data_IF_223244576950
#
_entry.id   IF_223244576950
#
_cell.length_a   1.000
_cell.length_b   1.000
_cell.length_c   1.000
_cell.angle_alpha   90.00
_cell.angle_beta   90.00
_cell.angle_gamma   90.00
#
_symmetry.space_group_name_H-M   'P 1'
#
loop_
_entity.id
_entity.type
_entity.pdbx_description
1 polymer ?
#
# COMPACT_ATOMS: atom_id res chain seq x y z
N UNK A 1 -0.23 -16.75 25.49
CA UNK A 1 -0.04 -18.05 24.24
C UNK A 1 -1.31 -17.58 22.95
N UNK A 2 -1.80 -17.48 23.06
CA UNK A 2 -3.56 -17.05 22.40
C UNK A 2 -3.29 -15.95 21.49
N UNK A 3 -2.05 -14.63 22.28
CA UNK A 3 -1.88 -13.72 20.94
C UNK A 3 -0.99 -14.44 19.89
N UNK A 4 0.16 -15.20 20.38
CA UNK A 4 0.97 -15.59 19.44
C UNK A 4 0.80 -16.65 18.02
N UNK A 5 -0.09 -17.65 18.63
CA UNK A 5 -1.01 -18.77 17.68
C UNK A 5 -1.71 -18.04 16.93
N UNK A 6 -2.32 -16.64 17.11
CA UNK A 6 -3.52 -15.80 16.82
C UNK A 6 -2.73 -14.78 15.82
N UNK A 7 -1.36 -14.74 15.73
CA UNK A 7 -0.27 -14.19 14.88
C UNK A 7 0.52 -14.69 14.04
N UNK A 8 0.40 -16.43 14.15
CA UNK A 8 0.96 -17.29 13.32
C UNK A 8 0.07 -17.10 12.15
N UNK A 9 -1.45 -17.57 12.56
CA UNK A 9 -2.50 -17.92 11.81
C UNK A 9 -3.33 -17.01 11.00
N UNK A 10 -2.20 -15.42 11.45
CA UNK A 10 -2.73 -14.32 10.62
C UNK A 10 -1.73 -14.27 9.62
N UNK A 11 -0.49 -14.92 9.77
CA UNK A 11 0.67 -14.96 9.00
C UNK A 11 0.32 -16.04 7.86
N UNK A 12 0.07 -17.53 8.49
CA UNK A 12 -0.82 -18.14 7.64
C UNK A 12 -1.60 -18.13 6.23
N UNK A 13 -2.28 -17.20 6.92
CA UNK A 13 -3.67 -16.72 6.30
C UNK A 13 -3.21 -15.42 5.65
N UNK A 14 -2.85 -14.82 5.57
CA UNK A 14 -2.02 -13.46 5.02
C UNK A 14 -1.78 -14.10 3.61
N UNK A 15 -0.58 -15.16 4.05
CA UNK A 15 0.19 -15.55 3.02
C UNK A 15 -1.03 -16.72 1.56
N UNK A 16 -2.40 -17.25 2.12
CA UNK A 16 -3.49 -17.30 1.55
C UNK A 16 -4.04 -16.61 0.38
N UNK A 17 -4.03 -14.83 1.05
CA UNK A 17 -5.06 -13.76 0.57
C UNK A 17 -3.81 -13.00 -0.28
N UNK A 18 -2.57 -13.42 -0.31
CA UNK A 18 -1.64 -13.06 -1.32
C UNK A 18 -1.63 -13.18 -2.48
N UNK A 19 -2.09 -14.13 -2.72
CA UNK A 19 -2.09 -15.05 -4.24
C UNK A 19 -4.25 -14.85 -4.98
N UNK A 20 -4.69 -13.69 -3.98
CA UNK A 20 -6.07 -13.12 -4.57
C UNK A 20 -6.40 -12.22 -4.73
N UNK A 21 -5.39 -11.03 -4.27
CA UNK A 21 -5.95 -9.73 -4.75
C UNK A 21 -5.78 -9.25 -6.48
N UNK A 22 -6.66 -9.66 -7.06
CA UNK A 22 -7.05 -9.44 -8.51
C UNK A 22 -6.41 -7.86 -8.40
N UNK A 23 -5.47 -7.63 -9.53
CA UNK A 23 -5.59 -6.45 -10.22
C UNK A 23 -6.83 -6.40 -10.80
N UNK A 24 -7.82 -5.20 -10.02
CA UNK A 24 -9.35 -5.16 -10.90
C UNK A 24 -8.38 -4.15 -11.55
N UNK A 25 -8.02 -4.30 -12.50
CA UNK A 25 -8.51 -2.82 -14.00
C UNK A 25 -10.38 -3.12 -13.63
N UNK A 26 -10.35 -2.14 -13.12
CA UNK A 26 -11.67 -1.48 -12.75
C UNK A 26 -11.77 0.11 -12.58
N UNK A 27 -13.49 0.88 -13.35
CA UNK A 27 -13.61 0.30 -14.44
C UNK A 27 -13.54 0.44 -15.58
N UNK A 28 -13.51 0.09 -16.29
CA UNK A 28 -13.84 0.99 -17.89
C UNK A 28 -15.28 1.61 -17.76
N UNK A 29 -14.89 2.56 -16.60
CA UNK A 29 -15.78 4.17 -17.10
C UNK A 29 -15.27 4.13 -18.82
N UNK A 30 -15.52 4.00 -19.87
CA UNK A 30 -16.10 4.87 -21.04
C UNK A 30 -16.71 5.92 -20.49
N UNK A 31 -15.79 6.83 -19.96
CA UNK A 31 -15.92 8.30 -19.44
C UNK A 31 -15.50 8.86 -20.29
N UNK A 32 -15.40 9.22 -21.92
CA UNK A 32 -14.33 9.77 -23.03
C UNK A 32 -14.24 10.85 -22.28
N UNK A 33 -12.97 11.25 -21.62
CA UNK A 33 -12.22 12.50 -21.97
C UNK A 33 -13.02 12.96 -23.48
N UNK A 34 -13.82 13.78 -23.86
CA UNK A 34 -14.28 13.69 -24.75
C UNK A 34 -13.26 15.04 -25.03
N UNK A 35 -12.52 14.80 -26.01
CA UNK A 35 -11.74 15.13 -27.19
C UNK A 35 -13.20 15.10 -27.96
N UNK A 36 -14.22 16.17 -27.60
CA UNK A 36 -14.78 16.74 -28.99
C UNK A 36 -13.53 17.03 -29.56
N UNK A 37 -13.38 16.56 -30.82
CA UNK A 37 -12.65 16.87 -32.11
C UNK A 37 -14.12 18.20 -32.43
N UNK A 38 -13.92 19.32 -32.29
CA UNK A 38 -14.07 20.30 -32.44
C UNK A 38 -14.34 19.73 -34.47
N UNK A 39 -15.56 19.59 -34.26
CA UNK A 39 -16.16 19.46 -36.18
C UNK A 39 -16.38 20.79 -36.03
N UNK A 40 -15.48 21.99 -36.92
CA UNK A 40 -15.69 23.09 -37.60
C UNK A 40 -16.23 22.19 -39.10
N UNK A 41 -17.65 22.08 -39.24
CA UNK A 41 -17.97 21.93 -40.81
C UNK A 41 -17.57 22.97 -41.41
N UNK A 42 -16.57 23.58 -41.68
CA UNK A 42 -16.03 23.95 -43.12
C UNK A 42 -14.88 23.43 -43.75
N UNK A 43 -15.45 23.62 -44.88
CA UNK A 43 -14.20 22.81 -45.85
C UNK A 43 -13.00 24.24 -45.90
N UNK A 44 -11.88 23.14 -46.19
CA UNK A 44 -10.78 24.48 -46.14
C UNK A 44 -9.66 23.34 -46.86
N UNK A 45 -9.76 24.01 -48.56
CA UNK A 45 -8.40 24.32 -48.99
C UNK A 45 -8.57 25.54 -50.40
N UNK A 46 -7.95 26.02 -51.09
CA UNK A 46 -6.74 27.03 -50.58
C UNK A 46 -7.46 28.45 -50.96
N UNK A 47 -6.73 29.58 -50.74
CA UNK A 47 -6.85 30.89 -51.29
C UNK A 47 -7.27 30.65 -52.82
N UNK A 48 -8.42 31.02 -52.94
CA UNK A 48 -9.09 31.35 -54.42
C UNK A 48 -8.63 32.62 -54.54
N UNK A 49 -8.57 32.50 -56.55
CA UNK A 49 -8.62 33.86 -56.77
C UNK A 49 -9.80 34.77 -56.72
N UNK A 50 -10.88 34.15 -56.24
CA UNK A 50 -12.20 35.02 -55.57
C UNK A 50 -12.59 35.51 -54.68
N UNK A 51 -11.48 34.79 -53.61
CA UNK A 51 -11.04 35.55 -52.36
C UNK A 51 -10.33 36.87 -52.35
N UNK A 52 -9.70 37.00 -53.27
CA UNK A 52 -8.35 38.12 -53.35
C UNK A 52 -8.85 38.74 -54.46
N UNK A 53 -10.57 38.65 -55.07
CA UNK A 53 -10.82 39.72 -55.79
C UNK A 53 -12.24 40.48 -55.11
N UNK A 54 -12.37 40.01 -53.43
CA UNK A 54 -13.49 40.12 -52.52
C UNK A 54 -12.86 41.35 -51.79
N UNK A 55 -11.57 41.17 -51.81
CA UNK A 55 -11.09 42.15 -50.87
C UNK A 55 -10.61 43.00 -51.52
N UNK A 56 -10.40 42.96 -53.03
CA UNK A 56 -10.22 44.41 -53.70
C UNK A 56 -12.04 45.23 -54.30
N UNK A 57 -12.55 44.60 -54.34
CA UNK A 57 -13.87 44.87 -53.91
C UNK A 57 -15.00 45.69 -52.51
N UNK A 58 -14.19 45.44 -51.51
CA UNK A 58 -14.51 45.55 -50.24
C UNK A 58 -13.39 46.77 -50.02
N UNK A 59 -12.01 47.13 -51.33
CA UNK A 59 -11.56 48.42 -50.54
C UNK A 59 -11.80 49.50 -51.34
N UNK A 60 -12.46 49.05 -52.77
CA UNK A 60 -13.03 49.94 -53.69
C UNK A 60 -14.42 50.61 -53.15
N UNK A 61 -14.82 49.99 -52.66
CA UNK A 61 -16.86 50.55 -51.45
C UNK A 61 -16.08 51.45 -50.37
N UNK A 62 -14.79 51.53 -49.51
CA UNK A 62 -14.17 52.54 -48.84
C UNK A 62 -14.10 53.06 -49.28
N UNK A 63 -13.50 53.20 -50.35
CA UNK A 63 -13.26 55.14 -51.43
C UNK A 63 -15.10 56.02 -51.90
N UNK A 64 -15.75 55.34 -52.05
CA UNK A 64 -17.31 55.89 -52.17
C UNK A 64 -17.81 56.17 -51.02
N UNK A 65 -17.75 55.73 -49.59
CA UNK A 65 -18.31 56.45 -48.30
C UNK A 65 -17.06 57.68 -47.38
N UNK A 66 -16.43 57.80 -48.26
CA UNK A 66 -15.38 58.88 -48.33
C UNK A 66 -15.50 60.12 -48.66
N UNK A 67 -16.93 60.09 -49.84
CA UNK A 67 -17.53 60.91 -50.32
C UNK A 67 -18.57 61.63 -50.34
N UNK A 68 -19.42 61.38 -48.99
CA UNK A 68 -20.91 61.66 -48.65
C UNK A 68 -20.85 62.33 -47.04
N UNK A 69 -19.66 62.70 -47.03
CA UNK A 69 -19.64 63.10 -45.56
C UNK A 69 -19.56 64.84 -45.37
N UNK A 70 -21.09 64.95 -46.40
CA UNK A 70 -21.09 66.49 -46.71
C UNK A 70 -22.86 66.99 -46.92
N UNK A 71 -23.44 66.69 -45.74
CA UNK A 71 -24.60 67.71 -45.29
C UNK A 71 -25.35 66.99 -44.30
N UNK A 72 -26.02 67.17 -43.40
CA UNK A 72 -26.49 66.67 -42.81
C UNK A 72 -28.01 67.26 -42.25
N UNK A 73 -29.23 66.58 -41.90
CA UNK A 73 -30.21 66.98 -40.70
C UNK A 73 -31.22 65.99 -40.53
N UNK A 74 -31.06 65.68 -39.00
CA UNK A 74 -32.13 65.70 -38.47
C UNK A 74 -33.53 64.83 -38.28
N UNK A 75 -33.83 64.07 -37.39
CA UNK A 75 -34.93 64.01 -36.49
C UNK A 75 -36.02 62.40 -37.06
N UNK A 76 -36.28 62.12 -36.02
CA UNK A 76 -37.71 61.56 -36.08
C UNK A 76 -37.33 59.89 -35.32
N UNK A 77 -37.88 59.33 -34.49
CA UNK A 77 -38.28 58.16 -33.83
C UNK A 77 -39.01 57.14 -34.46
N UNK A 78 -38.20 56.18 -34.73
CA UNK A 78 -39.48 55.16 -35.68
C UNK A 78 -40.15 54.60 -34.33
N UNK A 79 -41.38 54.06 -35.13
CA UNK A 79 -42.32 53.28 -34.48
C UNK A 79 -41.73 51.45 -34.76
N UNK A 80 -42.38 50.93 -33.70
CA UNK A 80 -42.09 49.34 -33.60
C UNK A 80 -42.30 48.33 -34.93
N UNK A 81 -43.69 49.18 -35.91
CA UNK A 81 -43.91 47.92 -36.61
C UNK A 81 -42.83 48.65 -38.10
N UNK A 82 -42.06 49.74 -37.99
CA UNK A 82 -40.47 50.37 -39.31
C UNK A 82 -39.86 49.15 -39.22
N UNK A 83 -39.66 49.35 -37.61
CA UNK A 83 -38.16 48.49 -37.15
C UNK A 83 -38.49 46.68 -37.61
N UNK A 84 -39.44 46.51 -37.24
CA UNK A 84 -40.13 44.78 -38.18
C UNK A 84 -39.89 44.89 -39.07
N UNK A 85 -40.88 45.91 -40.20
CA UNK A 85 -40.42 45.92 -41.81
C UNK A 85 -39.24 45.77 -42.02
N UNK A 86 -38.26 46.82 -41.33
CA UNK A 86 -37.05 46.89 -42.39
C UNK A 86 -35.90 45.67 -41.87
N UNK A 87 -36.22 45.14 -40.70
CA UNK A 87 -35.56 43.56 -40.48
C UNK A 87 -36.35 42.36 -41.45
N UNK A 88 -37.52 42.50 -41.82
CA UNK A 88 -38.11 41.47 -42.46
C UNK A 88 -37.64 41.46 -43.74
N UNK A 89 -36.94 43.29 -44.07
CA UNK A 89 -36.71 43.15 -45.94
C UNK A 89 -35.32 43.22 -45.86
N UNK A 90 -34.36 43.37 -44.81
CA UNK A 90 -33.11 42.65 -44.28
C UNK A 90 -33.35 41.50 -44.20
N UNK A 91 -33.59 40.91 -43.78
CA UNK A 91 -33.69 39.24 -43.64
C UNK A 91 -34.09 38.87 -45.18
N UNK A 92 -35.05 39.46 -45.99
CA UNK A 92 -35.08 38.52 -47.26
C UNK A 92 -33.94 39.04 -48.14
N UNK A 93 -33.38 40.42 -48.24
CA UNK A 93 -32.75 40.95 -48.73
C UNK A 93 -30.62 39.82 -48.59
N UNK A 94 -31.02 39.61 -47.09
CA UNK A 94 -29.76 38.41 -47.02
C UNK A 94 -30.17 37.18 -47.68
N UNK A 95 -31.52 36.50 -47.68
CA UNK A 95 -31.85 35.46 -48.23
C UNK A 95 -31.59 35.05 -49.53
N UNK A 96 -31.64 36.68 -50.21
CA UNK A 96 -31.68 36.42 -51.64
C UNK A 96 -30.04 36.76 -52.16
N UNK A 97 -29.44 37.26 -51.54
CA UNK A 97 -27.66 36.97 -51.45
C UNK A 97 -27.20 35.56 -51.32
N UNK A 98 -28.38 34.53 -50.88
CA UNK A 98 -27.68 33.35 -49.99
C UNK A 98 -26.93 33.35 -48.65
N UNK A 99 -27.26 34.12 -48.01
CA UNK A 99 -26.98 33.94 -46.70
C UNK A 99 -27.78 33.66 -45.44
N UNK A 100 -28.46 32.34 -46.10
CA UNK A 100 -29.11 31.72 -44.81
C UNK A 100 -28.58 31.76 -43.76
N UNK A 101 -28.80 32.19 -42.56
CA UNK A 101 -28.20 32.13 -41.58
C UNK A 101 -29.18 31.08 -40.61
N UNK A 102 -29.01 30.05 -41.20
CA UNK A 102 -30.09 29.15 -40.32
C UNK A 102 -29.54 28.90 -38.84
N UNK A 103 -30.47 28.94 -38.02
CA UNK A 103 -29.89 28.95 -36.79
C UNK A 103 -29.71 27.28 -36.10
N UNK A 104 -28.40 27.12 -35.90
CA UNK A 104 -27.53 25.60 -35.94
C UNK A 104 -28.48 25.58 -34.33
N UNK A 105 -28.94 25.92 -33.58
CA UNK A 105 -29.93 25.22 -32.49
C UNK A 105 -30.56 26.47 -31.71
N UNK A 106 -30.87 25.97 -30.41
CA UNK A 106 -31.81 27.08 -29.23
C UNK A 106 -30.42 26.57 -28.27
N UNK A 107 -29.49 27.82 -27.97
CA UNK A 107 -28.72 27.32 -26.66
C UNK A 107 -29.69 26.95 -25.51
N UNK A 108 -28.73 26.01 -25.12
CA UNK A 108 -29.39 24.99 -23.84
C UNK A 108 -29.67 25.64 -22.32
N UNK A 109 -28.54 27.29 -21.94
CA UNK A 109 -28.89 27.86 -21.11
C UNK A 109 -29.35 29.19 -21.38
N UNK A 110 -29.54 29.92 -22.15
CA UNK A 110 -29.62 31.15 -22.52
C UNK A 110 -31.04 30.88 -23.39
N UNK A 111 -31.61 30.08 -23.62
CA UNK A 111 -32.64 29.76 -24.39
C UNK A 111 -32.99 30.13 -25.76
N UNK A 112 -31.67 30.86 -26.45
CA UNK A 112 -31.73 31.52 -27.59
C UNK A 112 -31.46 31.14 -28.89
N UNK A 113 -31.95 31.34 -30.17
CA UNK A 113 -31.16 30.70 -31.08
C UNK A 113 -29.70 31.45 -31.32
N UNK A 114 -28.97 29.90 -31.39
CA UNK A 114 -27.43 30.53 -31.80
C UNK A 114 -27.62 30.57 -33.54
N UNK A 115 -26.88 31.86 -33.75
CA UNK A 115 -26.01 32.10 -34.76
C UNK A 115 -24.72 31.91 -34.56
N UNK A 116 -23.89 31.80 -35.88
CA UNK A 116 -22.53 31.48 -36.25
C UNK A 116 -22.14 29.96 -35.34
N UNK A 117 -20.96 30.42 -35.00
CA UNK A 117 -20.04 29.03 -34.05
C UNK A 117 -21.54 28.22 -33.01
N UNK A 118 -21.81 26.95 -33.21
CA UNK A 118 -22.75 26.40 -32.23
C UNK A 118 -21.43 25.06 -31.39
N UNK A 119 -21.95 25.25 -30.20
CA UNK A 119 -20.54 23.96 -29.53
C UNK A 119 -22.37 22.93 -29.22
N UNK A 120 -21.87 21.59 -29.84
CA UNK A 120 -23.17 20.40 -29.17
C UNK A 120 -22.11 19.75 -27.93
N UNK A 121 -22.85 19.34 -27.35
CA UNK A 121 -22.28 19.16 -26.14
C UNK A 121 -23.18 18.72 -25.29
N UNK A 122 -23.19 17.48 -24.34
CA UNK A 122 -24.20 16.61 -23.31
C UNK A 122 -25.34 16.55 -24.27
N UNK A 123 -25.42 16.24 -25.41
CA UNK A 123 -26.94 16.17 -26.50
C UNK A 123 -27.71 17.08 -26.55
N UNK A 124 -26.78 18.47 -26.31
CA UNK A 124 -28.12 19.96 -26.41
C UNK A 124 -27.05 21.02 -27.48
N UNK A 125 -27.44 21.96 -27.62
CA UNK A 125 -26.46 22.96 -27.95
C UNK A 125 -26.28 23.98 -27.38
N UNK A 126 -25.40 25.19 -27.31
CA UNK A 126 -24.46 26.16 -26.94
C UNK A 126 -23.51 27.14 -27.36
N UNK A 127 -23.99 28.25 -27.13
CA UNK A 127 -23.35 29.45 -27.52
C UNK A 127 -21.79 28.49 -26.70
N UNK A 128 -20.61 29.00 -27.29
CA UNK A 128 -19.44 29.32 -26.83
C UNK A 128 -19.09 29.84 -25.48
N UNK A 129 -19.56 30.72 -25.23
CA UNK A 129 -19.23 31.48 -24.08
C UNK A 129 -20.47 31.01 -22.63
N UNK A 130 -21.85 30.16 -23.19
CA UNK A 130 -22.42 29.82 -22.25
C UNK A 130 -21.77 28.28 -22.15
N UNK A 131 -21.10 27.56 -22.22
CA UNK A 131 -20.91 26.71 -22.19
C UNK A 131 -19.57 26.41 -20.92
N UNK A 132 -19.96 26.43 -19.96
CA UNK A 132 -18.77 26.72 -18.34
C UNK A 132 -19.07 25.82 -17.64
N UNK A 133 -18.21 25.33 -16.96
CA UNK A 133 -18.08 24.48 -15.51
C UNK A 133 -18.73 24.98 -14.65
N UNK A 134 -19.76 23.94 -14.53
CA UNK A 134 -20.75 24.24 -13.24
C UNK A 134 -20.10 24.24 -12.33
N UNK A 135 -19.12 24.49 -11.67
CA UNK A 135 -18.04 24.92 -10.16
C UNK A 135 -17.24 25.81 -10.71
N UNK A 136 -16.60 26.06 -11.41
CA UNK A 136 -15.93 27.53 -11.63
C UNK A 136 -15.93 28.80 -12.52
N UNK A 137 -17.12 28.15 -13.37
CA UNK A 137 -17.71 29.01 -14.37
C UNK A 137 -16.55 29.35 -15.38
N UNK A 138 -15.64 28.68 -15.52
CA UNK A 138 -14.90 28.87 -16.56
C UNK A 138 -15.19 28.34 -18.09
N UNK A 139 -15.41 28.68 -19.23
CA UNK A 139 -15.57 28.84 -20.65
C UNK A 139 -14.94 27.55 -21.22
N UNK A 140 -15.75 25.76 -21.42
CA UNK A 140 -14.71 25.15 -21.79
C UNK A 140 -14.80 24.85 -23.12
N UNK A 141 -15.10 25.53 -24.28
CA UNK A 141 -14.67 26.03 -25.77
C UNK A 141 -13.65 25.23 -25.80
N UNK A 142 -12.67 25.92 -25.35
CA UNK A 142 -10.58 25.63 -25.98
C UNK A 142 -10.28 24.58 -25.09
N UNK A 143 -11.05 23.58 -24.49
CA UNK A 143 -10.29 22.29 -23.78
C UNK A 143 -11.26 21.02 -23.35
N UNK A 144 -10.64 19.91 -23.69
CA UNK A 144 -11.73 18.86 -22.80
C UNK A 144 -12.32 19.31 -21.37
N UNK A 145 -13.20 19.04 -21.47
CA UNK A 145 -14.26 18.72 -20.18
C UNK A 145 -14.81 17.68 -19.83
N UNK A 146 -15.49 16.76 -18.57
CA UNK A 146 -15.69 15.83 -18.05
C UNK A 146 -17.42 16.52 -17.81
N UNK A 147 -17.98 15.53 -18.05
CA UNK A 147 -19.09 15.01 -17.82
C UNK A 147 -19.72 14.45 -16.36
N UNK A 148 -20.46 15.49 -15.66
CA UNK A 148 -21.13 14.71 -13.85
C UNK A 148 -22.54 14.70 -14.01
N UNK A 149 -23.10 14.01 -13.78
CA UNK A 149 -24.69 14.38 -14.15
C UNK A 149 -25.70 15.42 -14.74
N UNK A 150 -24.70 15.08 -15.95
CA UNK A 150 -25.56 16.24 -17.42
C UNK A 150 -24.94 17.34 -17.02
N UNK A 151 -23.88 17.74 -16.21
CA UNK A 151 -23.29 18.66 -16.19
C UNK A 151 -21.81 18.77 -16.83
N UNK A 152 -21.16 20.35 -17.06
CA UNK A 152 -20.04 20.22 -17.99
C UNK A 152 -18.88 20.66 -16.25
N UNK A 153 -17.69 20.35 -16.57
CA UNK A 153 -16.68 20.56 -14.97
C UNK A 153 -15.27 20.45 -16.21
N UNK A 154 -14.66 21.78 -15.97
CA UNK A 154 -13.19 20.94 -16.42
C UNK A 154 -12.42 20.63 -15.34
N UNK A 155 -10.85 19.98 -15.96
CA UNK A 155 -10.49 19.09 -15.39
C UNK A 155 -10.15 19.08 -14.15
N UNK A 156 -9.63 20.06 -14.05
CA UNK A 156 -9.69 20.64 -12.28
C UNK A 156 -10.54 20.18 -11.24
N UNK A 157 -11.69 20.82 -11.39
CA UNK A 157 -12.42 20.59 -10.82
C UNK A 157 -13.14 19.31 -10.42
N UNK A 158 -13.53 18.06 -11.84
CA UNK A 158 -13.91 17.26 -12.46
C UNK A 158 -13.05 16.31 -10.77
N UNK A 159 -12.11 16.43 -10.81
CA UNK A 159 -10.66 15.37 -10.07
C UNK A 159 -10.79 15.60 -8.91
N UNK A 160 -11.14 17.09 -8.35
CA UNK A 160 -11.40 17.44 -6.79
C UNK A 160 -12.79 17.24 -6.10
N UNK A 161 -13.32 17.03 -7.11
CA UNK A 161 -14.55 16.33 -6.77
C UNK A 161 -15.06 15.09 -6.94
N UNK A 162 -14.69 14.71 -7.66
CA UNK A 162 -15.21 13.33 -8.52
C UNK A 162 -14.27 12.15 -7.96
N UNK A 163 -13.10 12.45 -8.17
CA UNK A 163 -12.14 11.19 -8.23
C UNK A 163 -11.56 10.85 -7.03
N UNK A 164 -10.91 9.45 -6.77
CA UNK A 164 -11.11 8.79 -5.84
C UNK A 164 -9.41 9.52 -5.06
N UNK A 165 -9.72 9.53 -3.72
CA UNK A 165 -8.23 10.16 -2.82
C UNK A 165 -7.28 9.00 -2.89
N UNK A 166 -6.13 9.23 -3.12
CA UNK A 166 -4.92 8.83 -2.38
C UNK A 166 -5.08 8.73 -0.58
N UNK A 167 -5.21 7.75 -0.12
CA UNK A 167 -4.84 7.04 1.10
C UNK A 167 -3.49 7.64 2.29
N UNK A 168 -2.64 7.60 1.07
CA UNK A 168 -1.30 8.44 1.39
C UNK A 168 -1.38 9.94 1.49
N UNK A 169 -1.38 10.17 0.00
CA UNK A 169 -1.15 11.74 -0.23
C UNK A 169 -2.18 12.89 -0.09
N UNK A 170 -3.91 11.81 -0.18
CA UNK A 170 -4.95 12.57 -0.40
C UNK A 170 -5.28 13.35 -1.15
N UNK A 171 -4.24 13.23 -2.56
CA UNK A 171 -4.59 14.03 -3.73
C UNK A 171 -5.45 12.95 -4.49
N UNK A 172 -6.59 13.79 -5.52
CA UNK A 172 -7.34 12.93 -6.50
C UNK A 172 -6.34 12.17 -7.36
N UNK A 173 -6.70 10.83 -7.42
CA UNK A 173 -6.16 9.67 -8.57
C UNK A 173 -6.97 10.10 -9.93
N UNK A 174 -5.57 10.46 -11.25
CA UNK A 174 -7.01 10.43 -12.07
C UNK A 174 -6.67 9.32 -12.93
N UNK A 175 -5.64 9.09 -12.99
CA UNK A 175 -5.40 7.48 -14.06
C UNK A 175 -5.60 5.92 -13.40
N UNK A 176 -4.58 5.21 -12.89
CA UNK A 176 -4.10 4.21 -12.68
C UNK A 176 -4.53 4.20 -11.13
N UNK A 177 -6.21 3.35 -10.52
CA UNK A 177 -6.17 3.54 -9.09
C UNK A 177 -5.84 1.90 -8.74
N UNK A 178 -4.82 2.33 -7.46
CA UNK A 178 -4.90 0.71 -6.89
C UNK A 178 -5.76 0.76 -5.40
N UNK A 179 -6.41 -0.20 -5.81
CA UNK A 179 -7.51 -0.51 -4.80
C UNK A 179 -6.73 -2.03 -3.44
N UNK A 180 -6.52 -1.13 -2.38
CA UNK A 180 -6.07 -2.46 -1.41
C UNK A 180 -6.14 -1.93 0.26
N UNK A 181 -6.25 -2.63 0.84
CA UNK A 181 -6.32 -2.21 2.68
C UNK A 181 -8.19 -1.24 2.47
N UNK A 182 -9.15 -1.88 1.42
CA UNK A 182 -10.16 -1.05 1.58
C UNK A 182 -10.17 0.11 1.00
N UNK A 183 -9.12 1.23 0.63
CA UNK A 183 -8.67 2.03 -0.07
C UNK A 183 -8.35 2.35 -1.08
N UNK A 184 -8.12 3.37 -1.01
CA UNK A 184 -7.66 3.86 -3.01
C UNK A 184 -5.97 4.05 -2.92
N UNK A 185 -5.34 3.92 -3.51
CA UNK A 185 -3.71 4.57 -4.00
C UNK A 185 -3.32 5.11 -5.29
N UNK A 186 -2.25 6.06 -5.09
CA UNK A 186 -1.12 5.92 -6.41
C UNK A 186 -0.43 4.64 -6.19
N UNK A 187 -0.18 4.17 -7.78
CA UNK A 187 0.43 3.21 -7.59
C UNK A 187 1.90 3.49 -7.43
N UNK A 188 2.72 4.61 -7.38
CA UNK A 188 3.62 4.97 -6.61
C UNK A 188 3.57 5.40 -4.58
N UNK A 189 2.15 5.30 -4.07
CA UNK A 189 2.42 5.71 -3.10
C UNK A 189 1.87 3.88 -2.48
N UNK A 190 1.46 3.19 -2.61
CA UNK A 190 1.49 1.95 -1.98
C UNK A 190 3.06 1.23 -2.12
N UNK A 191 3.70 1.68 -1.08
CA UNK A 191 4.89 0.98 -0.38
C UNK A 191 4.49 0.34 1.05
N UNK A 192 5.69 -0.35 1.37
CA UNK A 192 6.34 -0.78 3.19
C UNK A 192 5.88 0.52 4.24
N UNK A 193 5.18 0.15 4.89
CA UNK A 193 5.16 1.19 5.92
C UNK A 193 6.65 1.31 6.86
N UNK A 194 7.46 0.87 6.50
CA UNK A 194 8.64 0.22 7.62
C UNK A 194 9.67 0.88 6.35
N UNK A 195 10.12 -0.18 5.25
CA UNK A 195 11.13 0.46 4.70
C UNK A 195 11.08 1.17 3.38
N UNK A 196 9.97 1.82 2.72
CA UNK A 196 9.22 2.85 2.43
C UNK A 196 9.33 2.17 0.48
N UNK A 197 10.25 0.80 0.28
CA UNK A 197 10.08 -0.24 -1.05
C UNK A 197 8.81 -0.30 -1.46
N UNK A 198 8.87 -0.26 -2.46
CA UNK A 198 7.79 -0.52 -3.45
C UNK A 198 7.22 -2.51 -3.15
N UNK A 199 6.67 -2.62 -3.32
CA UNK A 199 5.80 -3.98 -3.87
C UNK A 199 6.22 -4.79 -4.63
N UNK A 200 7.21 -5.76 -5.03
CA UNK A 200 6.90 -6.77 -5.70
C UNK A 200 5.96 -7.67 -6.26
N UNK A 201 6.51 -8.91 -7.08
CA UNK A 201 5.43 -9.92 -7.26
C UNK A 201 5.00 -10.80 -5.94
N UNK A 202 6.03 -10.70 -5.30
CA UNK A 202 5.75 -11.31 -3.70
C UNK A 202 5.02 -10.54 -2.92
N UNK A 203 4.18 -9.26 -3.71
CA UNK A 203 2.95 -8.39 -2.71
C UNK A 203 3.10 -7.93 -1.30
N UNK A 204 2.37 -8.30 -0.75
CA UNK A 204 2.77 -7.26 0.41
C UNK A 204 1.94 -7.87 1.83
N UNK A 205 2.24 -7.45 3.44
CA UNK A 205 1.68 -8.33 4.14
C UNK A 205 0.59 -7.03 5.11
N UNK A 206 -0.37 -7.31 5.40
CA UNK A 206 -1.17 -6.23 6.24
C UNK A 206 -1.26 -6.37 7.76
N UNK A 207 -0.79 -5.05 8.39
CA UNK A 207 -0.81 -4.82 10.14
C UNK A 207 -1.45 -4.09 9.93
N UNK A 208 -2.59 -3.73 10.92
CA UNK A 208 -3.04 -2.81 11.49
C UNK A 208 -3.19 -1.89 10.35
N UNK A 209 -3.93 -2.59 9.54
CA UNK A 209 -4.67 -0.96 8.69
C UNK A 209 -3.63 -0.72 7.41
N UNK A 210 -1.84 -1.09 7.58
CA UNK A 210 -0.55 -0.45 7.15
C UNK A 210 0.17 -1.84 6.39
N UNK A 211 0.28 -1.31 4.70
CA UNK A 211 1.02 -2.74 4.45
C UNK A 211 3.14 -2.41 4.54
N UNK A 212 2.99 -3.96 4.40
CA UNK A 212 4.65 -4.03 4.91
C UNK A 212 4.98 -4.81 3.97
N UNK A 213 6.57 -5.11 3.28
CA UNK A 213 6.81 -6.47 2.98
C UNK A 213 7.61 -7.13 4.05
N UNK A 214 7.39 -8.41 3.03
CA UNK A 214 7.47 -9.91 3.76
C UNK A 214 8.74 -9.49 4.40
N UNK A 215 9.92 -8.84 3.89
CA UNK A 215 11.18 -9.11 5.48
C UNK A 215 10.90 -8.24 6.55
N UNK A 216 10.09 -6.72 6.52
CA UNK A 216 9.91 -6.15 7.54
C UNK A 216 8.85 -6.40 8.51
N UNK A 217 8.01 -7.25 7.98
CA UNK A 217 6.87 -7.68 9.04
C UNK A 217 7.09 -9.04 9.26
N UNK A 218 8.35 -9.88 9.31
CA UNK A 218 8.76 -10.79 9.24
C UNK A 218 9.53 -10.64 11.15
N UNK A 219 10.56 -9.29 10.47
CA UNK A 219 11.32 -8.65 11.57
C UNK A 219 10.85 -7.82 12.43
N UNK A 220 10.10 -7.23 12.56
CA UNK A 220 9.32 -7.02 13.32
C UNK A 220 8.16 -7.62 13.93
N UNK A 221 7.32 -8.42 13.74
CA UNK A 221 6.29 -9.13 14.13
C UNK A 221 6.11 -10.64 14.37
N UNK A 222 7.34 -11.19 13.50
CA UNK A 222 7.38 -12.50 14.08
C UNK A 222 8.22 -13.09 15.24
N UNK A 223 7.68 -14.45 15.49
CA UNK A 223 8.57 -14.54 17.37
C UNK A 223 9.79 -14.74 16.85
N UNK A 224 10.48 -14.33 17.84
CA UNK A 224 12.01 -14.64 17.76
C UNK A 224 12.21 -15.96 18.48
N UNK A 225 13.40 -16.69 18.05
CA UNK A 225 13.62 -18.09 18.85
C UNK A 225 14.58 -17.62 19.85
N UNK A 226 14.09 -17.99 20.96
CA UNK A 226 15.36 -17.56 22.19
C UNK A 226 16.97 -18.18 22.18
N UNK A 227 16.80 -19.18 20.75
CA UNK A 227 18.03 -19.93 20.94
C UNK A 227 19.44 -18.85 19.92
N UNK A 228 19.01 -18.19 18.64
CA UNK A 228 19.61 -16.95 17.88
C UNK A 228 18.69 -15.98 17.98
N UNK A 229 17.85 -15.65 18.06
CA UNK A 229 17.13 -13.99 17.75
C UNK A 229 16.56 -14.37 16.72
N UNK A 230 16.47 -15.26 15.97
CA UNK A 230 16.35 -14.83 14.15
C UNK A 230 14.14 -14.89 14.31
N UNK A 231 13.61 -14.34 13.48
CA UNK A 231 12.04 -14.78 13.33
C UNK A 231 12.10 -16.15 12.81
N UNK A 232 11.16 -16.88 13.70
CA UNK A 232 10.47 -18.27 13.10
C UNK A 232 8.99 -18.17 12.75
N UNK A 233 8.98 -19.14 11.35
CA UNK A 233 7.67 -19.27 10.77
C UNK A 233 7.52 -20.39 10.69
N UNK A 234 8.02 -21.22 10.40
CA UNK A 234 7.19 -22.30 10.89
C UNK A 234 7.97 -23.44 11.42
N UNK A 235 7.21 -24.71 11.76
CA UNK A 235 7.98 -25.99 12.58
C UNK A 235 8.56 -25.71 13.78
N UNK A 236 8.30 -25.10 14.61
CA UNK A 236 8.62 -24.24 15.60
C UNK A 236 8.99 -25.23 17.06
N UNK A 237 9.19 -24.99 18.04
CA UNK A 237 9.10 -25.46 19.37
C UNK A 237 8.70 -24.38 20.32
N UNK A 238 7.50 -24.65 21.31
CA UNK A 238 7.02 -23.75 22.64
C UNK A 238 7.38 -24.47 23.23
N UNK A 239 8.38 -23.31 23.98
CA UNK A 239 9.42 -23.96 25.71
C UNK A 239 9.71 -23.18 26.20
N UNK A 240 9.88 -22.59 27.59
CA UNK A 240 10.78 -22.12 28.36
C UNK A 240 9.89 -20.80 27.78
N UNK A 241 8.94 -20.69 28.32
CA UNK A 241 7.82 -19.20 27.59
C UNK A 241 8.42 -19.01 26.44
N UNK A 242 8.59 -19.33 25.58
CA UNK A 242 9.49 -19.16 24.00
C UNK A 242 9.16 -19.59 22.96
N UNK A 243 9.82 -19.55 22.12
CA UNK A 243 9.97 -20.06 20.99
C UNK A 243 11.06 -20.69 20.06
N UNK A 244 11.36 -21.49 19.41
CA UNK A 244 12.29 -21.81 19.56
C UNK A 244 12.31 -22.50 17.99
N UNK A 245 13.49 -22.36 17.15
CA UNK A 245 13.96 -23.15 15.76
C UNK A 245 14.39 -24.51 16.08
N UNK A 246 13.56 -25.80 15.84
CA UNK A 246 13.96 -27.35 16.09
C UNK A 246 15.40 -27.51 16.79
N UNK A 247 16.21 -27.24 15.63
CA UNK A 247 17.58 -27.26 15.43
C UNK A 247 18.48 -26.30 16.93
N UNK A 248 17.69 -24.88 17.36
CA UNK A 248 17.66 -24.31 18.19
C UNK A 248 17.63 -24.59 19.63
N UNK A 249 17.07 -25.57 19.55
CA UNK A 249 16.28 -26.17 21.20
C UNK A 249 17.44 -26.93 21.28
N UNK A 250 18.56 -26.74 21.54
CA UNK A 250 20.06 -27.95 22.37
C UNK A 250 20.45 -27.26 23.87
N UNK A 251 20.89 -28.67 24.63
CA UNK A 251 21.66 -28.31 25.80
C UNK A 251 22.43 -26.90 25.26
N UNK A 252 22.06 -26.14 26.49
CA UNK A 252 23.19 -24.84 26.57
C UNK A 252 24.39 -25.28 26.74
N UNK A 253 25.01 -26.35 27.11
CA UNK A 253 26.45 -26.68 27.24
C UNK A 253 27.30 -27.30 26.15
N UNK A 254 26.03 -28.60 25.84
CA UNK A 254 27.08 -29.58 24.64
C UNK A 254 25.96 -29.28 23.05
N UNK A 255 25.50 -28.09 23.24
CA UNK A 255 24.64 -28.04 21.64
C UNK A 255 24.09 -29.01 21.30
N UNK A 256 23.75 -29.94 22.23
CA UNK A 256 22.87 -31.37 21.31
C UNK A 256 21.67 -31.06 21.75
N UNK A 257 20.65 -31.26 20.84
CA UNK A 257 19.19 -32.24 20.87
C UNK A 257 18.98 -33.04 21.63
N UNK A 258 17.82 -32.95 22.14
CA UNK A 258 17.24 -33.99 23.36
C UNK A 258 16.57 -35.03 22.52
N UNK A 259 17.37 -36.12 22.43
CA UNK A 259 17.26 -37.41 21.52
C UNK A 259 15.58 -37.97 22.63
N UNK A 260 15.45 -37.54 23.71
CA UNK A 260 14.58 -38.12 24.32
C UNK A 260 13.43 -37.31 24.79
N UNK A 261 13.28 -36.71 24.02
CA UNK A 261 12.22 -35.43 24.47
C UNK A 261 11.95 -34.60 25.85
N UNK A 262 13.25 -35.66 26.68
CA UNK A 262 13.11 -34.93 28.00
C UNK A 262 14.21 -33.75 28.07
N UNK A 263 13.88 -32.75 28.60
CA UNK A 263 15.30 -31.40 29.13
C UNK A 263 14.72 -31.33 30.41
N UNK A 264 15.84 -30.23 31.43
CA UNK A 264 15.64 -29.64 32.30
C UNK A 264 16.14 -28.72 32.27
N UNK A 265 14.94 -27.57 33.03
CA UNK A 265 14.79 -26.00 33.11
C UNK A 265 16.17 -25.35 33.97
N UNK A 266 16.98 -24.32 33.76
CA UNK A 266 17.61 -23.89 34.80
C UNK A 266 17.77 -22.39 34.54
N UNK A 267 17.11 -21.16 34.84
CA UNK A 267 16.93 -19.70 34.70
C UNK A 267 16.37 -19.81 33.21
N UNK A 268 15.50 -20.37 33.11
CA UNK A 268 14.97 -20.11 31.89
C UNK A 268 16.18 -20.87 30.18
N UNK A 269 16.39 -21.55 30.96
CA UNK A 269 17.23 -22.42 29.91
C UNK A 269 17.59 -23.80 29.83
N UNK A 270 17.58 -24.49 28.07
CA UNK A 270 17.78 -26.04 28.43
C UNK A 270 18.84 -26.85 28.54
N UNK A 271 19.02 -27.96 29.56
CA UNK A 271 19.95 -28.47 29.74
C UNK A 271 19.50 -30.05 29.80
N UNK A 272 20.81 -30.79 29.22
CA UNK A 272 20.57 -32.16 29.18
C UNK A 272 20.13 -32.96 31.13
N UNK A 273 20.07 -34.09 30.97
CA UNK A 273 20.12 -34.52 31.93
C UNK A 273 21.76 -34.05 32.89
N UNK A 274 22.57 -34.92 32.35
CA UNK A 274 23.82 -34.87 32.78
C UNK A 274 24.21 -33.60 33.45
N UNK A 275 24.10 -32.10 32.46
CA UNK A 275 24.49 -30.99 32.71
C UNK A 275 24.10 -30.40 33.53
N UNK A 276 22.40 -30.38 33.64
CA UNK A 276 22.16 -29.90 34.50
C UNK A 276 21.80 -30.65 36.18
N UNK A 277 22.60 -32.16 36.70
CA UNK A 277 22.73 -32.42 37.63
C UNK A 277 24.82 -31.85 37.87
N UNK A 278 25.20 -31.68 36.55
CA UNK A 278 26.61 -31.15 36.83
C UNK A 278 26.35 -29.86 37.53
N UNK A 279 25.46 -28.70 36.73
CA UNK A 279 25.58 -27.44 37.85
C UNK A 279 24.92 -27.27 39.21
N UNK A 280 24.33 -28.39 39.43
CA UNK A 280 23.35 -28.49 40.83
C UNK A 280 24.59 -28.85 41.78
N UNK A 281 25.68 -29.69 41.15
CA UNK A 281 26.52 -30.62 42.37
C UNK A 281 25.73 -31.96 42.56
N UNK A 282 25.11 -32.45 41.52
CA UNK A 282 24.41 -33.53 41.99
C UNK A 282 25.06 -34.74 41.26
N UNK A 283 26.13 -34.91 41.12
CA UNK A 283 27.05 -35.92 40.15
C UNK A 283 27.67 -36.76 40.85
N UNK A 284 27.65 -38.16 40.49
CA UNK A 284 28.60 -39.07 41.63
C UNK A 284 29.84 -38.98 41.33
N UNK A 285 30.60 -38.64 42.18
CA UNK A 285 32.03 -38.64 41.73
C UNK A 285 32.62 -40.08 41.18
N UNK A 286 32.08 -41.09 42.21
CA UNK A 286 32.35 -42.30 41.51
C UNK A 286 32.49 -42.74 39.99
N UNK A 287 31.19 -42.27 39.74
CA UNK A 287 30.85 -43.02 38.44
C UNK A 287 30.12 -42.09 37.49
N UNK A 288 30.14 -41.13 37.86
CA UNK A 288 29.85 -39.78 36.61
C UNK A 288 28.19 -39.46 36.92
N UNK A 289 27.59 -40.10 36.96
CA UNK A 289 26.03 -40.07 36.64
C UNK A 289 25.26 -39.41 37.91
N UNK A 290 24.21 -38.45 37.60
CA UNK A 290 23.66 -38.26 38.74
C UNK A 290 22.86 -38.88 39.88
N UNK A 291 23.47 -38.33 41.01
CA UNK A 291 22.46 -39.14 42.33
C UNK A 291 20.89 -39.28 42.34
N UNK A 292 20.53 -39.82 42.22
CA UNK A 292 18.70 -39.87 42.12
C UNK A 292 18.28 -40.48 43.59
N UNK A 293 18.23 -39.47 44.64
CA UNK A 293 17.41 -40.09 45.80
C UNK A 293 18.42 -40.22 46.92
N UNK A 294 18.77 -41.01 47.24
CA UNK A 294 19.97 -41.54 48.64
C UNK A 294 20.98 -41.04 48.18
N UNK A 295 22.03 -40.30 48.68
CA UNK A 295 23.45 -39.53 48.62
C UNK A 295 24.12 -39.95 49.98
N UNK A 296 25.63 -40.18 49.55
CA UNK A 296 26.79 -40.04 50.77
C UNK A 296 27.21 -38.86 50.55
N UNK A 297 27.66 -37.81 51.03
CA UNK A 297 28.09 -36.65 50.84
C UNK A 297 29.03 -36.63 52.15
N UNK A 298 30.38 -36.58 51.26
CA UNK A 298 32.03 -36.77 51.96
C UNK A 298 32.54 -36.02 51.24
N UNK A 299 33.57 -34.87 51.76
CA UNK A 299 34.61 -34.15 51.55
C UNK A 299 34.48 -32.91 50.37
N UNK A 300 32.82 -32.48 50.18
CA UNK A 300 32.11 -31.50 48.94
C UNK A 300 32.12 -32.51 47.73
N UNK A 301 32.21 -33.80 47.66
CA UNK A 301 31.86 -34.44 47.00
C UNK A 301 30.54 -35.61 47.24
N UNK A 302 29.95 -35.46 46.29
CA UNK A 302 28.30 -36.56 46.27
C UNK A 302 28.71 -37.76 45.69
N UNK A 303 28.48 -39.04 46.61
CA UNK A 303 28.61 -40.09 45.68
C UNK A 303 27.13 -41.46 46.17
N UNK A 304 26.52 -42.12 45.00
CA UNK A 304 25.68 -42.85 45.40
C UNK A 304 26.50 -44.08 46.60
N UNK A 305 25.33 -44.42 47.41
CA UNK A 305 25.76 -45.36 48.40
C UNK A 305 26.65 -46.79 47.98
N UNK A 306 26.65 -46.95 46.98
CA UNK A 306 27.23 -48.16 46.29
C UNK A 306 28.63 -47.63 45.57
N UNK A 307 29.21 -46.22 45.71
CA UNK A 307 29.93 -46.08 44.77
C UNK A 307 30.96 -45.17 45.53
N UNK A 308 30.58 -45.29 47.33
CA UNK A 308 31.29 -44.78 48.13
C UNK A 308 32.07 -45.69 48.72
N UNK A 309 33.21 -46.36 48.20
CA UNK A 309 34.04 -47.19 48.90
C UNK A 309 35.68 -46.88 48.99
N UNK A 310 36.08 -47.69 49.75
CA UNK A 310 37.77 -47.72 50.09
C UNK A 310 38.51 -47.68 48.74
N UNK A 311 39.59 -46.49 48.76
CA UNK A 311 40.34 -46.71 47.01
C UNK A 311 41.23 -47.90 47.14
N UNK A 312 41.68 -48.19 48.56
CA UNK A 312 42.48 -49.65 48.71
C UNK A 312 41.71 -50.84 48.61
N UNK A 313 40.98 -51.32 49.13
CA UNK A 313 40.21 -52.32 49.54
C UNK A 313 38.84 -52.57 48.73
N UNK A 314 38.29 -51.42 47.93
CA UNK A 314 37.28 -51.55 47.86
C UNK A 314 36.09 -51.84 48.82
N UNK A 315 35.91 -51.85 49.86
CA UNK A 315 35.07 -52.20 51.07
C UNK A 315 34.54 -50.66 50.98
N UNK A 316 32.81 -50.89 50.74
CA UNK A 316 32.18 -50.10 51.20
C UNK A 316 32.06 -48.97 52.68
N UNK A 317 32.47 -47.74 52.55
CA UNK A 317 32.74 -46.83 53.90
C UNK A 317 31.28 -46.35 54.05
N UNK A 318 30.90 -46.11 55.58
CA UNK A 318 29.83 -45.62 56.00
C UNK A 318 30.20 -44.03 56.48
N UNK A 319 29.12 -43.51 56.85
CA UNK A 319 29.17 -41.52 56.96
C UNK A 319 29.92 -41.82 58.64
N UNK A 320 31.44 -41.57 58.75
CA UNK A 320 31.90 -40.96 59.98
C UNK A 320 33.02 -41.94 60.35
N UNK A 321 33.07 -43.14 59.33
CA UNK A 321 34.47 -43.91 59.25
C UNK A 321 35.62 -44.04 57.70
N UNK A 322 36.02 -42.86 57.87
CA UNK A 322 36.82 -42.73 56.64
C UNK A 322 37.33 -41.41 56.65
N UNK A 323 38.93 -41.83 56.22
CA UNK A 323 40.13 -40.25 56.11
C UNK A 323 40.21 -40.57 54.47
N UNK A 324 40.63 -39.50 54.39
CA UNK A 324 40.73 -38.99 53.19
C UNK A 324 41.94 -38.02 52.88
N UNK A 325 42.62 -38.58 51.81
CA UNK A 325 44.10 -38.46 51.42
C UNK A 325 44.11 -38.41 50.07
N UNK A 326 44.64 -37.04 49.51
CA UNK A 326 44.82 -36.80 48.45
C UNK A 326 43.87 -37.28 47.22
N UNK A 327 42.63 -36.64 47.42
CA UNK A 327 41.50 -36.80 46.91
C UNK A 327 40.57 -38.03 46.70
N UNK A 328 41.24 -38.75 47.50
CA UNK A 328 40.72 -40.14 47.93
C UNK A 328 40.58 -40.94 49.16
N UNK A 329 39.16 -42.17 49.47
CA UNK A 329 38.68 -42.15 50.64
C UNK A 329 39.17 -43.49 50.73
N UNK A 330 39.56 -43.35 51.85
CA UNK A 330 40.33 -44.22 52.20
C UNK A 330 39.40 -45.01 53.77
N UNK A 331 38.98 -46.39 54.42
CA UNK A 331 38.71 -46.81 55.48
C UNK A 331 40.04 -46.51 56.31
N UNK A 332 39.57 -46.15 57.64
CA UNK A 332 40.97 -45.91 58.93
C UNK A 332 41.69 -46.87 58.42
N UNK A 333 41.71 -48.50 58.67
CA UNK A 333 42.34 -49.58 58.75
C UNK A 333 43.36 -49.35 57.38
N UNK A 334 42.93 -48.99 56.25
CA UNK A 334 43.87 -48.79 54.85
C UNK A 334 44.86 -47.72 55.09
N UNK A 335 44.02 -46.70 55.64
CA UNK A 335 44.77 -45.23 55.90
C UNK A 335 46.04 -45.89 56.38
N UNK A 336 45.58 -46.16 58.39
CA UNK A 336 46.42 -46.04 58.72
C UNK A 336 47.36 -47.45 58.33
N UNK A 337 47.09 -48.03 57.34
CA UNK A 337 48.35 -48.72 56.75
C UNK A 337 49.44 -48.37 55.86
N UNK A 338 48.90 -47.53 55.28
CA UNK A 338 49.15 -46.69 53.84
C UNK A 338 50.27 -45.14 54.30
N UNK A 339 49.47 -44.65 55.51
CA UNK A 339 49.87 -42.98 55.49
C UNK A 339 50.33 -42.98 57.15
N UNK A 340 50.05 -43.68 58.04
CA UNK A 340 50.55 -43.61 59.00
C UNK A 340 51.88 -44.18 59.52
#
# INVERSE_FOLDING_TARGET
MEDLDALLEELEQSYCLASKDHVLQGPSSSQDAQHGSLKPLLPSAPHTEAARQLDELLADLGHTQSKLAASGQGVGVPTESLLDNMLDSLTRDLQELGITAAPAGVCAACRKPIAGKVLTALGKTWHPEHFTCARCGQELDKGPYFEQGGQAFCEEDYHQAFSPRCAYCAGPIREKVLTALEQTWHPEHFFCAHCGKMFGDEGFLERNGKPYCHQDFLAMFAPKCQGCERPVMDNYLSALQGVWHTECFVCTECLTGFTGGSFFELEGRPYCELHFHQRQGTICHGCGHPVTGRCITAAGRRYHPEHFICTYCLGRLHKGTFCEYDDKMYCQPCYNKLFA
#
